data_IF_855141888921
#
_entry.id   IF_855141888921
#
_cell.length_a   1.000
_cell.length_b   1.000
_cell.length_c   1.000
_cell.angle_alpha   90.00
_cell.angle_beta   90.00
_cell.angle_gamma   90.00
#
_symmetry.space_group_name_H-M   'P 1'
#
loop_
_entity.id
_entity.type
_entity.pdbx_description
1 polymer ?
#
# COMPACT_ATOMS: atom_id res chain seq x y z
N UNK A 1 -35.56 -18.34 24.66
CA UNK A 1 -34.37 -18.46 24.93
C UNK A 1 -33.95 -19.35 23.84
N UNK A 2 -32.98 -19.31 22.93
CA UNK A 2 -31.58 -18.11 22.63
C UNK A 2 -31.67 -18.79 20.89
N UNK A 3 -31.05 -18.03 20.36
CA UNK A 3 -29.68 -16.72 20.14
C UNK A 3 -29.51 -16.26 19.11
N UNK A 4 -29.90 -14.88 18.33
CA UNK A 4 -30.33 -14.43 16.91
C UNK A 4 -28.60 -14.18 16.74
N UNK A 5 -27.71 -14.65 15.93
CA UNK A 5 -26.17 -14.08 15.30
C UNK A 5 -26.17 -12.59 14.56
N UNK A 6 -25.56 -11.91 16.13
CA UNK A 6 -25.36 -10.68 14.63
C UNK A 6 -23.88 -10.98 13.35
N UNK A 7 -24.11 -10.64 12.68
CA UNK A 7 -23.10 -9.92 11.76
C UNK A 7 -21.83 -9.72 12.17
N UNK A 8 -20.43 -9.88 11.97
CA UNK A 8 -19.40 -9.23 12.23
C UNK A 8 -19.05 -7.99 11.64
N UNK A 9 -18.76 -6.90 12.63
CA UNK A 9 -18.89 -5.02 12.58
C UNK A 9 -17.78 -5.04 10.92
N UNK A 10 -18.59 -3.84 10.51
CA UNK A 10 -17.94 -3.30 9.54
C UNK A 10 -17.10 -2.08 10.34
N UNK A 11 -15.93 -2.30 10.05
CA UNK A 11 -15.08 -1.32 10.27
C UNK A 11 -15.34 0.22 10.07
N UNK A 12 -15.85 0.66 11.05
CA UNK A 12 -16.56 2.29 11.28
C UNK A 12 -15.11 2.69 11.02
N UNK A 13 -14.94 3.78 9.93
CA UNK A 13 -14.14 4.69 9.97
C UNK A 13 -14.53 5.73 11.02
N UNK A 14 -14.49 5.93 12.25
CA UNK A 14 -14.67 6.85 13.14
C UNK A 14 -13.57 8.10 12.45
N UNK A 15 -14.40 9.27 11.61
CA UNK A 15 -13.67 10.48 11.96
C UNK A 15 -12.96 11.16 13.09
N UNK A 16 -11.79 11.09 13.70
CA UNK A 16 -11.64 11.83 14.65
C UNK A 16 -10.34 11.47 15.33
N UNK A 17 -9.13 11.42 14.95
CA UNK A 17 -8.10 11.90 15.86
C UNK A 17 -6.80 12.18 15.47
N UNK A 18 -6.47 13.81 16.15
CA UNK A 18 -5.37 14.48 15.92
C UNK A 18 -4.50 14.62 16.49
N UNK A 19 -3.27 13.92 16.59
CA UNK A 19 -1.93 13.90 17.24
C UNK A 19 -1.19 15.00 16.71
N UNK A 20 -1.81 16.66 17.70
CA UNK A 20 -0.71 17.77 17.99
C UNK A 20 -0.42 17.08 19.54
N UNK A 21 0.96 16.44 19.86
CA UNK A 21 1.72 16.92 20.39
C UNK A 21 2.90 17.04 20.21
N UNK A 22 3.29 17.97 21.12
CA UNK A 22 4.70 18.63 21.12
C UNK A 22 6.00 18.06 21.89
N UNK A 23 6.94 17.99 21.32
CA UNK A 23 8.41 17.25 21.88
C UNK A 23 8.30 18.23 22.72
N UNK A 24 9.46 17.67 23.79
CA UNK A 24 10.13 18.60 24.83
C UNK A 24 11.53 18.42 24.86
N UNK A 25 12.38 19.11 24.77
CA UNK A 25 13.96 19.03 24.60
C UNK A 25 14.53 18.50 25.63
N UNK A 26 15.56 18.12 25.20
CA UNK A 26 16.39 16.86 25.50
C UNK A 26 17.00 17.69 27.15
N UNK A 27 17.04 16.33 28.29
CA UNK A 27 17.75 16.44 29.33
C UNK A 27 18.97 15.21 29.47
N UNK A 28 20.24 15.40 29.33
CA UNK A 28 21.16 14.31 29.61
C UNK A 28 21.29 13.70 30.50
N UNK A 29 21.71 12.60 30.54
CA UNK A 29 22.11 11.37 31.29
C UNK A 29 22.85 9.69 31.03
N UNK A 30 24.29 10.49 31.34
CA UNK A 30 25.14 8.77 31.43
C UNK A 30 24.71 7.41 31.23
N UNK A 31 25.79 7.25 30.32
CA UNK A 31 26.59 6.16 30.47
C UNK A 31 26.40 5.23 31.52
N UNK A 32 26.29 3.56 31.23
CA UNK A 32 26.87 2.49 31.82
C UNK A 32 26.53 0.85 31.26
N UNK A 33 27.86 0.10 31.26
CA UNK A 33 28.09 -0.74 30.56
C UNK A 33 27.44 -2.28 31.31
N UNK A 34 27.15 -2.93 30.33
CA UNK A 34 27.10 -4.68 31.07
C UNK A 34 26.58 -5.38 29.96
N UNK A 35 27.87 -5.64 28.47
CA UNK A 35 27.20 -6.72 28.22
C UNK A 35 28.07 -8.05 28.52
N UNK A 36 27.16 -9.00 29.13
CA UNK A 36 27.51 -10.14 29.42
C UNK A 36 27.37 -11.16 28.71
N UNK A 37 28.48 -12.14 27.72
CA UNK A 37 28.35 -13.07 26.86
C UNK A 37 28.51 -14.47 28.16
N UNK A 38 27.47 -15.67 27.48
CA UNK A 38 28.20 -17.00 27.93
C UNK A 38 28.24 -17.70 26.59
N UNK A 39 28.58 -18.91 26.60
CA UNK A 39 29.97 -19.65 25.74
C UNK A 39 29.67 -20.12 24.79
N UNK A 40 30.12 -20.27 23.49
CA UNK A 40 30.36 -21.61 22.72
C UNK A 40 30.36 -22.99 23.44
N UNK A 41 29.96 -24.33 22.79
CA UNK A 41 30.30 -24.99 23.28
C UNK A 41 29.78 -26.47 21.68
N UNK A 42 30.98 -26.69 21.23
CA UNK A 42 30.69 -27.85 19.94
C UNK A 42 30.39 -29.09 20.60
N UNK A 43 30.02 -30.59 20.00
CA UNK A 43 30.21 -30.85 18.66
C UNK A 43 29.96 -32.23 18.63
N UNK A 44 29.00 -32.64 17.56
CA UNK A 44 29.48 -34.07 16.95
C UNK A 44 28.27 -34.56 16.00
N UNK A 45 27.76 -34.57 15.10
CA UNK A 45 27.95 -35.65 14.52
C UNK A 45 26.72 -36.63 14.47
N UNK A 46 26.25 -37.13 13.75
CA UNK A 46 25.41 -38.02 12.40
C UNK A 46 24.82 -38.23 11.65
N UNK A 47 24.89 -38.83 10.72
CA UNK A 47 24.13 -39.46 9.65
C UNK A 47 22.62 -40.23 9.50
N UNK A 48 22.54 -39.67 8.34
CA UNK A 48 20.77 -40.03 8.27
C UNK A 48 20.10 -39.89 7.04
N UNK A 49 20.83 -40.59 5.70
CA UNK A 49 20.87 -39.94 4.47
C UNK A 49 19.74 -41.26 4.42
N UNK A 50 18.53 -40.88 3.58
CA UNK A 50 17.75 -42.09 3.06
C UNK A 50 17.28 -41.10 2.12
N UNK A 51 17.77 -41.88 0.46
CA UNK A 51 17.20 -42.34 -1.21
C UNK A 51 15.94 -43.28 -0.68
N UNK A 52 14.65 -42.94 -1.35
CA UNK A 52 14.56 -43.46 -2.79
C UNK A 52 13.33 -42.87 -3.69
N UNK A 53 13.06 -43.51 -4.88
CA UNK A 53 14.11 -42.85 -6.20
C UNK A 53 12.84 -42.54 -7.13
N UNK A 54 13.15 -41.92 -8.33
CA UNK A 54 12.98 -41.64 -9.12
C UNK A 54 12.00 -42.69 -9.89
N UNK A 55 10.80 -42.44 -10.34
CA UNK A 55 9.48 -42.96 -11.76
C UNK A 55 8.08 -42.04 -11.54
N UNK A 56 8.28 -41.83 -12.91
CA UNK A 56 6.42 -41.14 -13.47
C UNK A 56 6.65 -39.86 -14.11
N UNK A 57 6.38 -39.61 -15.20
CA UNK A 57 6.02 -38.62 -15.70
C UNK A 57 4.68 -38.73 -15.81
N UNK A 58 4.18 -37.23 -16.41
CA UNK A 58 3.03 -36.59 -17.32
C UNK A 58 1.75 -36.67 -16.47
N UNK A 59 1.11 -36.50 -16.12
CA UNK A 59 -0.18 -35.36 -16.58
C UNK A 59 -0.35 -34.32 -16.04
N UNK A 60 -0.50 -32.95 -16.39
CA UNK A 60 -1.45 -32.83 -17.46
C UNK A 60 -2.52 -32.47 -16.76
N UNK A 61 -2.48 -31.46 -15.73
CA UNK A 61 -3.55 -30.84 -15.21
C UNK A 61 -3.55 -29.63 -14.10
N UNK A 62 -3.44 -28.59 -15.29
CA UNK A 62 -3.24 -27.00 -15.12
C UNK A 62 -4.79 -26.45 -14.41
N UNK A 63 -5.04 -27.22 -12.98
CA UNK A 63 -6.27 -26.28 -12.38
C UNK A 63 -5.82 -25.29 -12.66
N UNK A 64 -6.91 -24.72 -14.48
CA UNK A 64 -7.11 -22.90 -14.39
C UNK A 64 -7.36 -22.83 -13.09
N UNK A 65 -7.08 -21.73 -12.59
CA UNK A 65 -6.97 -21.00 -11.35
C UNK A 65 -8.49 -20.50 -11.13
N UNK A 66 -9.98 -21.31 -10.66
CA UNK A 66 -11.13 -21.23 -10.59
C UNK A 66 -11.00 -19.45 -10.40
N UNK A 67 -11.78 -19.00 -11.09
CA UNK A 67 -12.03 -17.34 -10.72
C UNK A 67 -12.43 -16.94 -9.51
N UNK A 68 -11.25 -16.75 -8.62
CA UNK A 68 -12.15 -16.50 -6.97
C UNK A 68 -12.46 -14.66 -7.35
N UNK A 69 -13.85 -14.45 -6.85
CA UNK A 69 -13.89 -13.10 -6.83
C UNK A 69 -13.41 -12.18 -6.46
N UNK A 70 -13.40 -10.92 -7.28
CA UNK A 70 -12.18 -9.89 -7.08
C UNK A 70 -12.22 -9.70 -5.47
N UNK A 71 -11.39 -10.27 -4.87
CA UNK A 71 -11.15 -9.43 -3.03
C UNK A 71 -10.20 -8.43 -2.99
N UNK A 72 -9.95 -7.80 -1.43
CA UNK A 72 -9.02 -6.99 -1.27
C UNK A 72 -7.98 -7.84 -0.69
N UNK A 73 -6.55 -8.32 -1.14
CA UNK A 73 -5.54 -9.03 -0.73
C UNK A 73 -4.40 -8.75 -0.06
N UNK A 74 -3.66 -8.49 0.83
CA UNK A 74 -2.57 -7.25 1.16
C UNK A 74 -1.33 -8.62 0.87
N UNK A 75 0.16 -8.07 0.58
CA UNK A 75 1.27 -8.38 -0.02
C UNK A 75 2.06 -7.27 0.63
N UNK A 76 2.98 -8.59 1.33
CA UNK A 76 4.65 -7.36 1.15
C UNK A 76 5.36 -8.55 1.53
N UNK A 77 6.82 -7.86 0.36
CA UNK A 77 8.00 -8.69 -0.37
C UNK A 77 8.94 -8.13 0.28
N UNK A 78 9.21 -7.07 0.91
CA UNK A 78 9.96 -6.16 1.65
C UNK A 78 10.51 -5.13 0.63
N UNK A 79 9.78 -4.81 -0.43
CA UNK A 79 10.29 -3.20 -0.74
C UNK A 79 10.65 -2.25 -0.49
N UNK A 80 11.76 -1.48 -0.73
CA UNK A 80 12.37 -0.48 0.20
C UNK A 80 12.13 0.73 0.14
N UNK A 81 11.40 0.83 -1.78
CA UNK A 81 10.94 2.45 -1.86
C UNK A 81 9.62 2.12 -2.85
N UNK A 82 8.82 2.87 -2.68
CA UNK A 82 7.17 3.35 -3.59
C UNK A 82 7.93 2.70 -4.76
N UNK A 83 8.71 3.38 -5.18
CA UNK A 83 9.17 2.85 -6.67
C UNK A 83 9.31 1.58 -7.14
N UNK A 84 10.05 0.91 -6.42
CA UNK A 84 10.08 -0.59 -6.44
C UNK A 84 8.68 -0.98 -6.43
N UNK A 85 7.85 -0.99 -5.19
CA UNK A 85 7.02 -1.90 -5.62
C UNK A 85 5.53 -1.12 -6.24
N UNK A 86 5.60 0.35 -6.74
CA UNK A 86 4.80 0.45 -8.15
C UNK A 86 5.44 0.19 -9.56
N UNK A 87 6.39 -0.30 -9.80
CA UNK A 87 7.06 -0.95 -10.77
C UNK A 87 6.75 -2.49 -10.75
N UNK A 88 6.84 -3.15 -9.49
CA UNK A 88 5.86 -4.36 -9.41
C UNK A 88 4.67 -4.43 -9.49
N UNK A 89 3.74 -3.68 -9.15
CA UNK A 89 2.36 -3.59 -9.32
C UNK A 89 2.45 -3.26 -10.67
N UNK A 90 2.95 -2.51 -11.56
CA UNK A 90 2.60 -2.69 -12.95
C UNK A 90 3.09 -3.60 -14.06
N UNK A 91 3.84 -4.91 -13.20
CA UNK A 91 4.24 -5.79 -13.79
C UNK A 91 3.35 -6.97 -13.76
N UNK A 92 2.46 -7.18 -12.60
CA UNK A 92 1.24 -7.85 -12.48
C UNK A 92 0.39 -8.07 -13.67
N UNK A 93 0.12 -9.58 -14.07
CA UNK A 93 -0.75 -10.10 -15.01
C UNK A 93 -1.16 -11.21 -14.63
N UNK A 94 -2.99 -11.62 -14.30
CA UNK A 94 -3.47 -10.28 -14.93
C UNK A 94 -3.18 -8.94 -14.15
N UNK A 95 -3.35 -8.20 -14.48
CA UNK A 95 -3.88 -6.31 -13.62
C UNK A 95 -4.60 -6.51 -12.69
N UNK A 96 -4.44 -5.97 -11.39
CA UNK A 96 -5.66 -5.86 -10.67
C UNK A 96 -6.03 -4.61 -10.66
N UNK A 97 -7.42 -4.77 -10.05
CA UNK A 97 -8.76 -3.77 -10.37
C UNK A 97 -8.13 -2.76 -9.71
N UNK A 98 -7.49 -2.55 -8.53
CA UNK A 98 -6.74 -1.61 -7.40
C UNK A 98 -5.96 -2.36 -6.72
N UNK A 99 -5.00 -1.22 -6.89
CA UNK A 99 -3.84 -1.27 -6.17
C UNK A 99 -3.27 -0.03 -5.31
N UNK A 100 -2.82 -0.37 -4.28
CA UNK A 100 -2.42 0.83 -2.96
C UNK A 100 -1.15 0.64 -2.48
N UNK A 101 -0.24 1.21 -2.15
CA UNK A 101 0.80 0.87 -1.59
C UNK A 101 0.80 2.06 -0.10
N UNK A 102 1.40 1.00 0.93
CA UNK A 102 1.40 1.67 2.28
C UNK A 102 2.55 1.54 2.69
N UNK A 103 3.31 2.87 3.42
CA UNK A 103 3.87 2.52 4.35
C UNK A 103 4.33 2.12 5.61
N UNK A 104 5.16 1.28 6.01
CA UNK A 104 5.39 0.17 6.76
C UNK A 104 6.45 0.30 7.84
N UNK A 105 7.03 0.64 9.13
CA UNK A 105 7.59 0.56 9.67
C UNK A 105 8.27 -0.46 9.97
N UNK A 106 7.80 -1.56 10.38
CA UNK A 106 8.20 -2.72 11.47
C UNK A 106 8.23 -4.07 10.61
N UNK A 107 8.89 -4.95 10.39
CA UNK A 107 9.70 -5.02 10.90
C UNK A 107 10.93 -4.17 10.73
N UNK A 108 11.36 -3.56 9.29
CA UNK A 108 11.78 -2.60 9.23
C UNK A 108 11.34 -1.42 8.14
N UNK A 109 11.85 -0.76 7.55
CA UNK A 109 10.88 0.22 6.74
C UNK A 109 10.72 -0.19 5.45
N UNK A 110 9.53 -0.37 5.03
CA UNK A 110 9.10 -1.42 3.57
C UNK A 110 8.01 -0.80 3.25
N UNK A 111 7.30 -0.81 1.99
CA UNK A 111 6.36 -1.08 1.60
C UNK A 111 5.32 -2.25 1.47
N UNK A 112 4.24 -2.22 1.96
CA UNK A 112 3.44 -3.47 1.79
C UNK A 112 2.28 -2.86 0.80
N UNK A 113 1.40 -3.76 0.27
CA UNK A 113 0.38 -3.32 -0.54
C UNK A 113 -0.78 -4.07 -0.57
N UNK A 114 -1.69 -3.52 -0.89
CA UNK A 114 -3.17 -4.10 -1.12
C UNK A 114 -3.70 -4.20 -2.54
N UNK A 115 -4.35 -5.13 -3.26
CA UNK A 115 -4.66 -5.11 -3.94
C UNK A 115 -6.21 -6.13 -4.10
N UNK A 116 -7.18 -5.77 -5.09
CA UNK A 116 -8.19 -5.93 -5.61
C UNK A 116 -8.23 -6.56 -6.78
N UNK A 117 -8.30 -8.20 -6.37
CA UNK A 117 -7.50 -8.86 -7.59
C UNK A 117 -7.88 -10.82 -7.28
N UNK A 118 -8.64 -11.31 -8.10
CA UNK A 118 -9.21 -12.57 -8.47
C UNK A 118 -7.73 -13.88 -7.98
N UNK A 119 -6.57 -13.05 -8.09
CA UNK A 119 -5.48 -13.54 -8.36
C UNK A 119 -4.78 -14.05 -6.94
N UNK A 120 -4.26 -15.22 -6.62
CA UNK A 120 -3.53 -15.23 -5.06
C UNK A 120 -2.22 -14.98 -5.56
N UNK A 121 -1.67 -14.29 -4.83
CA UNK A 121 -0.39 -13.51 -4.61
C UNK A 121 0.39 -13.81 -3.14
N UNK A 122 1.33 -14.10 -2.86
CA UNK A 122 1.90 -14.72 -2.26
C UNK A 122 3.01 -13.74 -1.15
N UNK A 123 3.01 -13.53 -0.19
CA UNK A 123 3.54 -12.87 1.33
C UNK A 123 4.80 -13.45 1.56
N UNK A 124 5.87 -12.74 1.79
CA UNK A 124 6.95 -13.39 2.47
C UNK A 124 6.24 -13.24 4.56
N UNK A 125 6.76 -14.98 4.40
CA UNK A 125 6.24 -15.00 5.91
C UNK A 125 6.29 -13.96 7.31
N UNK A 126 7.65 -13.76 7.24
CA UNK A 126 7.88 -12.77 8.52
C UNK A 126 6.98 -11.54 8.07
N UNK A 127 6.81 -11.09 6.93
CA UNK A 127 6.03 -9.69 6.80
C UNK A 127 4.46 -9.91 6.83
N UNK A 128 4.16 -10.94 7.29
CA UNK A 128 2.59 -11.20 6.94
C UNK A 128 1.80 -10.42 7.81
N UNK A 129 1.81 -10.16 8.66
CA UNK A 129 1.35 -8.93 9.66
C UNK A 129 1.27 -7.68 8.89
N UNK A 130 2.30 -7.23 8.23
CA UNK A 130 2.07 -5.94 7.39
C UNK A 130 0.97 -5.91 6.25
N UNK A 131 1.09 -7.25 5.21
CA UNK A 131 0.41 -7.81 4.65
C UNK A 131 -1.34 -7.62 4.90
N UNK A 132 -1.40 -7.99 5.95
CA UNK A 132 -2.72 -8.01 6.91
C UNK A 132 -3.03 -6.61 7.31
N UNK A 133 -2.48 -5.65 7.75
CA UNK A 133 -2.71 -4.83 7.61
C UNK A 133 -2.63 -3.68 6.63
N UNK A 134 -2.02 -3.82 5.68
CA UNK A 134 -2.72 -3.69 4.61
C UNK A 134 -4.16 -3.64 3.41
N UNK A 135 -4.15 -5.05 3.69
CA UNK A 135 -5.33 -5.49 3.24
C UNK A 135 -6.53 -5.16 4.12
N UNK A 136 -6.48 -4.65 5.70
CA UNK A 136 -7.39 -3.87 6.40
C UNK A 136 -7.91 -2.28 5.75
N UNK A 137 -6.81 -1.73 5.06
CA UNK A 137 -7.21 -0.38 4.17
C UNK A 137 -7.45 0.37 5.08
N UNK A 138 -6.80 0.87 6.04
CA UNK A 138 -6.85 1.88 7.04
C UNK A 138 -6.37 3.32 6.11
N UNK A 139 -5.16 3.60 5.50
CA UNK A 139 -4.96 4.13 4.36
C UNK A 139 -3.96 3.86 3.15
N UNK A 140 -4.12 4.24 2.09
CA UNK A 140 -2.82 3.59 1.21
C UNK A 140 -2.76 4.79 0.00
N UNK A 141 -1.84 4.43 -0.75
CA UNK A 141 -1.87 5.65 -1.93
C UNK A 141 -1.88 4.46 -3.09
N UNK A 142 -2.80 5.04 -3.62
CA UNK A 142 -3.56 4.19 -4.98
C UNK A 142 -2.59 4.48 -6.24
N UNK A 143 -1.62 3.05 -7.06
CA UNK A 143 -1.33 2.94 -7.59
C UNK A 143 -1.34 2.82 -9.60
N UNK A 144 -2.82 1.85 -9.19
CA UNK A 144 -3.56 1.29 -10.07
C UNK A 144 -5.01 1.59 -9.58
N UNK A 145 -6.17 1.81 -10.51
CA UNK A 145 -7.38 2.61 -10.49
C UNK A 145 -8.28 2.52 -11.29
N UNK A 146 -9.49 1.88 -11.55
CA UNK A 146 -10.46 1.96 -12.93
C UNK A 146 -10.22 3.60 -13.33
N UNK A 147 -10.09 3.60 -15.18
CA UNK A 147 -9.78 4.98 -15.18
C UNK A 147 -8.63 5.72 -15.38
N UNK A 148 -7.67 5.47 -14.37
CA UNK A 148 -5.87 6.04 -13.93
C UNK A 148 -5.69 6.46 -15.32
N UNK A 149 -5.16 5.56 -16.90
CA UNK A 149 -5.12 5.99 -17.69
C UNK A 149 -5.61 7.14 -18.55
N UNK A 150 -6.51 7.25 -18.45
CA UNK A 150 -7.73 8.46 -18.98
C UNK A 150 -7.45 9.56 -18.14
N UNK A 151 -6.21 9.57 -17.48
CA UNK A 151 -6.45 11.26 -16.72
C UNK A 151 -4.71 11.60 -16.93
N UNK A 152 -4.57 12.25 -18.29
CA UNK A 152 -3.54 12.69 -18.95
C UNK A 152 -3.92 14.17 -19.39
N UNK A 153 -2.86 14.99 -19.00
CA UNK A 153 -3.09 16.63 -19.61
C UNK A 153 -4.19 17.45 -18.52
N UNK A 154 -4.25 18.27 -18.95
CA UNK A 154 -5.25 19.29 -18.19
C UNK A 154 -6.70 18.94 -18.18
N UNK A 155 -6.98 18.61 -17.22
CA UNK A 155 -8.90 17.90 -16.91
C UNK A 155 -9.45 18.64 -15.99
N UNK A 156 -10.63 18.87 -15.94
CA UNK A 156 -11.71 19.78 -14.72
C UNK A 156 -11.91 18.77 -14.22
N UNK A 157 -12.36 19.20 -12.75
CA UNK A 157 -12.05 17.91 -11.73
C UNK A 157 -13.65 17.59 -12.30
N UNK A 158 -14.51 17.61 -12.52
CA UNK A 158 -15.60 16.91 -13.08
C UNK A 158 -15.53 16.13 -14.42
N UNK A 159 -14.43 16.26 -14.82
CA UNK A 159 -13.86 15.01 -15.71
C UNK A 159 -13.24 13.87 -15.68
N UNK A 160 -12.23 14.48 -14.45
CA UNK A 160 -11.73 13.79 -13.47
C UNK A 160 -12.64 12.59 -12.58
N UNK A 161 -13.65 13.20 -12.16
CA UNK A 161 -14.48 12.46 -11.43
C UNK A 161 -15.57 11.19 -12.32
N UNK A 162 -15.43 12.29 -13.83
CA UNK A 162 -16.17 10.98 -14.55
C UNK A 162 -15.62 10.16 -14.98
N UNK A 163 -14.51 9.91 -15.53
CA UNK A 163 -13.63 9.65 -16.25
C UNK A 163 -12.62 7.84 -15.10
N UNK A 164 -12.95 8.03 -13.83
CA UNK A 164 -12.08 7.51 -13.14
C UNK A 164 -12.79 7.02 -11.92
N UNK A 165 -12.83 5.93 -11.08
CA UNK A 165 -13.25 5.81 -9.81
C UNK A 165 -12.70 6.56 -8.74
N UNK A 166 -12.12 7.72 -9.27
CA UNK A 166 -12.12 8.91 -8.04
C UNK A 166 -13.52 9.01 -7.40
N UNK A 167 -13.74 9.40 -6.32
CA UNK A 167 -14.76 9.82 -5.99
C UNK A 167 -14.98 11.33 -4.90
N UNK A 168 -14.04 11.69 -5.07
CA UNK A 168 -13.78 12.89 -4.35
C UNK A 168 -12.24 13.83 -4.62
N UNK A 169 -12.41 15.04 -5.11
CA UNK A 169 -11.02 16.33 -5.49
C UNK A 169 -11.55 16.91 -4.32
N UNK A 170 -10.15 16.87 -4.03
CA UNK A 170 -9.98 18.02 -2.34
C UNK A 170 -8.41 18.65 -2.70
N UNK A 171 -9.08 20.10 -2.32
CA UNK A 171 -7.33 21.11 -2.23
C UNK A 171 -7.40 21.14 -1.03
N UNK A 172 -5.33 21.10 -0.78
CA UNK A 172 -4.92 20.58 0.10
C UNK A 172 -5.08 21.99 1.27
N UNK A 173 -5.62 21.73 2.32
CA UNK A 173 -6.17 23.00 3.15
C UNK A 173 -7.26 23.99 3.20
N UNK A 174 -7.98 23.70 1.71
CA UNK A 174 -9.01 24.12 1.08
C UNK A 174 -10.51 23.78 1.04
N UNK A 175 -10.38 22.26 1.01
CA UNK A 175 -11.63 21.24 1.15
C UNK A 175 -12.11 21.07 -0.20
N UNK A 176 -13.31 20.79 -0.59
CA UNK A 176 -13.60 20.21 -2.15
C UNK A 176 -13.35 21.13 -3.34
N UNK A 177 -12.82 20.92 -4.11
CA UNK A 177 -12.66 21.56 -5.40
C UNK A 177 -13.73 21.86 -6.30
N UNK A 178 -13.58 23.20 -6.77
CA UNK A 178 -14.86 23.52 -7.86
C UNK A 178 -14.87 22.51 -9.49
N UNK A 179 -16.01 21.69 -9.16
CA UNK A 179 -15.87 20.92 -10.97
C UNK A 179 -15.68 21.26 -11.90
N UNK A 180 -15.92 22.92 -12.41
CA UNK A 180 -15.15 23.50 -12.93
C UNK A 180 -13.61 23.89 -13.26
N UNK A 181 -13.07 23.59 -11.78
CA UNK A 181 -11.31 23.73 -11.81
C UNK A 181 -11.06 22.78 -12.55
N UNK A 182 -9.95 23.67 -13.43
CA UNK A 182 -8.59 22.98 -14.28
C UNK A 182 -7.41 22.06 -13.26
N UNK A 183 -7.66 20.91 -13.15
CA UNK A 183 -5.94 20.55 -12.75
C UNK A 183 -5.87 19.50 -14.08
N UNK A 184 -4.04 20.29 -13.36
CA UNK A 184 -2.89 19.49 -14.38
C UNK A 184 -2.55 18.53 -13.93
N UNK A 185 -2.76 17.56 -14.26
CA UNK A 185 -2.29 15.65 -13.96
C UNK A 185 -0.79 16.20 -13.53
N UNK A 186 -0.03 16.52 -15.26
CA UNK A 186 1.31 16.21 -15.06
C UNK A 186 1.57 14.56 -15.96
N UNK A 187 0.44 14.00 -16.28
CA UNK A 187 0.14 12.63 -16.84
C UNK A 187 0.41 11.47 -15.52
N UNK A 188 0.54 11.96 -13.95
CA UNK A 188 0.50 11.26 -13.23
C UNK A 188 -0.28 11.95 -11.98
N UNK A 189 -1.05 10.64 -11.40
CA UNK A 189 -2.49 10.89 -10.64
C UNK A 189 -2.19 9.78 -9.46
N UNK A 190 -2.15 10.41 -8.39
CA UNK A 190 -1.57 9.23 -7.33
C UNK A 190 -2.92 9.46 -5.93
N UNK A 191 -4.11 9.23 -6.43
CA UNK A 191 -5.23 10.07 -4.98
C UNK A 191 -4.61 8.63 -3.66
N UNK A 192 -5.14 9.29 -3.09
CA UNK A 192 -5.65 8.66 -1.61
C UNK A 192 -6.65 7.66 -1.41
N UNK A 193 -6.48 6.26 -1.02
CA UNK A 193 -7.60 5.44 -0.73
C UNK A 193 -7.95 5.83 0.55
N UNK A 194 -9.06 6.05 0.87
CA UNK A 194 -8.78 6.39 2.60
C UNK A 194 -10.44 5.90 2.41
N UNK A 195 -10.73 4.80 3.36
CA UNK A 195 -12.16 4.38 4.26
C UNK A 195 -12.67 3.75 2.73
N UNK A 196 -12.52 2.98 1.87
CA UNK A 196 -12.82 2.86 0.47
C UNK A 196 -13.23 3.55 -0.51
N UNK A 197 -12.84 4.95 -0.58
CA UNK A 197 -12.79 6.19 -1.21
C UNK A 197 -11.60 6.00 -1.82
N UNK A 198 -11.42 6.63 -3.08
CA UNK A 198 -10.31 7.07 -3.70
C UNK A 198 -10.60 8.88 -3.90
N UNK A 199 -9.52 9.57 -2.94
CA UNK A 199 -9.34 10.75 -2.74
C UNK A 199 -8.10 11.68 -3.55
N UNK A 200 -8.54 12.43 -4.53
CA UNK A 200 -7.39 12.97 -4.86
C UNK A 200 -7.07 14.54 -4.22
N UNK A 201 -6.11 14.45 -3.99
CA UNK A 201 -5.92 15.48 -3.37
C UNK A 201 -4.98 16.64 -4.17
N UNK A 202 -4.83 17.98 -4.15
CA UNK A 202 -4.56 18.51 -5.17
C UNK A 202 -3.94 20.10 -4.70
N UNK A 203 -2.94 20.70 -5.18
CA UNK A 203 -2.55 22.05 -4.39
C UNK A 203 -2.75 23.02 -5.42
N UNK A 204 -2.83 24.44 -5.10
CA UNK A 204 -3.20 25.83 -6.24
C UNK A 204 -2.11 25.46 -7.00
N UNK A 205 -2.12 26.15 -7.80
CA UNK A 205 -0.98 26.34 -8.93
C UNK A 205 -1.41 27.91 -9.85
N UNK A 206 -0.48 28.18 -10.54
CA UNK A 206 -0.41 29.49 -11.16
C UNK A 206 -1.92 29.69 -12.14
N UNK A 207 -2.24 30.75 -12.64
CA UNK A 207 -3.56 30.27 -13.17
C UNK A 207 -4.94 30.00 -12.58
N UNK A 208 -4.60 29.77 -11.86
CA UNK A 208 -6.23 29.34 -11.01
C UNK A 208 -6.88 27.53 -11.41
N UNK A 209 -4.98 27.11 -11.39
CA UNK A 209 -5.33 25.62 -12.26
C UNK A 209 -4.84 25.08 -10.81
N UNK A 210 -4.94 23.25 -10.37
CA UNK A 210 -4.37 23.02 -9.33
C UNK A 210 -3.63 21.89 -10.09
N UNK A 211 -2.31 20.84 -9.35
CA UNK A 211 -1.90 20.12 -9.56
C UNK A 211 -2.06 19.07 -8.64
N UNK A 212 -2.03 17.79 -8.81
CA UNK A 212 -1.96 16.98 -8.03
C UNK A 212 -0.68 17.18 -7.05
N UNK A 213 -1.24 16.51 -5.44
CA UNK A 213 -0.08 16.63 -4.64
C UNK A 213 1.22 16.24 -4.87
N UNK A 214 0.93 14.79 -5.38
CA UNK A 214 2.15 14.45 -5.32
C UNK A 214 2.39 14.11 -6.69
N UNK A 215 3.64 14.70 -7.06
CA UNK A 215 4.86 14.52 -8.05
C UNK A 215 5.30 13.31 -8.06
N UNK A 216 5.73 12.91 -9.72
CA UNK A 216 6.50 11.66 -10.21
C UNK A 216 7.72 11.77 -9.67
N UNK A 217 8.25 12.98 -9.81
CA UNK A 217 9.68 13.13 -9.62
C UNK A 217 9.47 14.22 -8.82
N UNK A 218 9.79 13.88 -7.13
CA UNK A 218 9.67 14.82 -6.25
C UNK A 218 11.17 15.48 -6.53
N UNK A 219 11.20 16.62 -6.43
CA UNK A 219 12.92 17.21 -6.31
C UNK A 219 13.35 16.85 -5.12
N UNK A 220 14.16 16.61 -4.75
CA UNK A 220 14.71 16.19 -4.14
C UNK A 220 15.53 17.23 -2.69
N UNK A 221 13.96 17.16 -2.00
CA UNK A 221 14.13 17.60 -0.65
C UNK A 221 14.75 16.89 0.60
N UNK A 222 16.05 17.07 0.51
CA UNK A 222 16.79 16.54 2.02
C UNK A 222 17.29 15.48 1.89
N UNK A 223 18.40 14.97 1.12
CA UNK A 223 19.69 14.16 0.89
C UNK A 223 20.81 14.63 1.65
N UNK A 224 20.76 15.41 2.55
CA UNK A 224 22.33 16.07 3.40
C UNK A 224 21.70 16.90 4.68
N UNK A 225 21.80 16.04 5.49
CA UNK A 225 21.39 16.54 6.84
C UNK A 225 22.27 15.00 7.73
#
# INVERSE_FOLDING_TARGET
MTGGSAPAGVAVCSAGDAPGTAIPPGGAAALSAGAAVPPAGGAALSAGAAVPPAGGAAAGGAASPAGGDARIVGVSLGHRTLAEADHWIQQLVPAPVLACTHLVAVPFPHVAISLLTAAPVETVPELRAAAEAAAGGPAGRAVLFPGSSRLTGALTVSEILQRSSIARVEVLGGGPADPATVVDTGDFVRPQFRCGELVLVTTPAAGGRLIPFERRDPTPCCANH
#
